data_IF_378570660638
#
_entry.id   IF_378570660638
#
_cell.length_a   1.000
_cell.length_b   1.000
_cell.length_c   1.000
_cell.angle_alpha   90.00
_cell.angle_beta   90.00
_cell.angle_gamma   90.00
#
_symmetry.space_group_name_H-M   'P 1'
#
loop_
_entity.id
_entity.type
_entity.pdbx_description
1 polymer ?
#
# COMPACT_ATOMS: atom_id res chain seq x y z
N UNK A 1 -32.58 -2.13 2.16
CA UNK A 1 -32.28 -0.46 1.77
C UNK A 1 -31.01 -0.68 1.00
N UNK A 2 -30.76 -1.27 0.21
CA UNK A 2 -29.37 -1.47 -0.45
C UNK A 2 -28.20 -1.14 -0.68
N UNK A 3 -27.17 -1.51 -0.89
CA UNK A 3 -26.05 -1.34 -0.94
C UNK A 3 -25.77 -0.71 -2.35
N UNK A 4 -26.63 -1.07 -3.10
CA UNK A 4 -26.61 -0.20 -4.76
C UNK A 4 -26.93 1.40 -4.62
N UNK A 5 -27.42 1.49 -3.44
CA UNK A 5 -28.10 3.33 -3.60
C UNK A 5 -27.54 4.00 -2.68
N UNK A 6 -26.83 3.72 -1.72
CA UNK A 6 -25.33 4.39 -1.07
C UNK A 6 -24.28 4.61 -2.94
N UNK A 7 -23.68 3.68 -3.38
CA UNK A 7 -23.09 4.20 -4.39
C UNK A 7 -23.25 4.61 -5.84
N UNK A 8 -24.63 4.90 -5.34
CA UNK A 8 -25.29 5.93 -7.11
C UNK A 8 -25.21 7.32 -6.48
N UNK A 9 -24.96 7.71 -5.35
CA UNK A 9 -25.02 9.08 -5.24
C UNK A 9 -23.11 9.68 -5.15
N UNK A 10 -22.45 8.52 -5.69
CA UNK A 10 -20.69 8.81 -5.66
C UNK A 10 -20.41 9.53 -6.44
N UNK A 11 -21.01 10.75 -6.94
CA UNK A 11 -20.46 11.40 -8.24
C UNK A 11 -20.45 12.95 -8.27
N UNK A 12 -21.07 13.67 -7.91
CA UNK A 12 -21.22 15.31 -8.64
C UNK A 12 -21.07 16.56 -7.60
N UNK A 13 -19.59 15.94 -7.01
CA UNK A 13 -18.93 17.30 -6.08
C UNK A 13 -16.98 18.00 -7.14
N UNK A 14 -16.58 17.30 -7.34
CA UNK A 14 -15.42 17.35 -7.81
C UNK A 14 -15.16 17.70 -9.28
N UNK A 15 -15.89 18.02 -10.01
CA UNK A 15 -16.17 18.92 -11.46
C UNK A 15 -15.62 17.54 -12.59
N UNK A 16 -15.78 16.11 -11.64
CA UNK A 16 -15.27 15.73 -13.19
C UNK A 16 -16.63 14.49 -13.01
N UNK A 17 -17.21 14.24 -14.30
CA UNK A 17 -17.96 13.04 -14.39
C UNK A 17 -17.83 11.88 -13.87
N UNK A 18 -19.12 10.85 -13.71
CA UNK A 18 -18.20 9.53 -13.36
C UNK A 18 -17.76 9.02 -14.89
N UNK A 19 -18.04 9.39 -15.72
CA UNK A 19 -16.95 9.16 -17.47
C UNK A 19 -15.67 9.77 -17.21
N UNK A 20 -15.37 10.83 -16.64
CA UNK A 20 -14.34 11.32 -16.52
C UNK A 20 -13.23 10.90 -15.23
N UNK A 21 -13.90 9.83 -14.54
CA UNK A 21 -12.52 9.50 -13.26
C UNK A 21 -12.49 8.30 -13.84
N UNK A 22 -13.52 7.90 -14.98
CA UNK A 22 -13.57 5.91 -15.50
C UNK A 22 -12.32 6.10 -16.36
N UNK A 23 -12.32 6.88 -17.09
CA UNK A 23 -11.40 6.93 -18.28
C UNK A 23 -9.84 7.51 -17.96
N UNK A 24 -9.79 7.76 -16.31
CA UNK A 24 -8.27 8.16 -15.84
C UNK A 24 -7.75 6.69 -16.08
N UNK A 25 -6.60 7.26 -16.68
CA UNK A 25 -5.08 6.10 -17.13
C UNK A 25 -4.34 6.32 -15.51
N UNK A 26 -2.89 5.84 -15.91
CA UNK A 26 -2.17 6.03 -14.37
C UNK A 26 -1.41 7.24 -14.14
N UNK A 27 -1.39 8.00 -15.40
CA UNK A 27 -0.73 9.65 -15.29
C UNK A 27 -1.83 10.34 -14.76
N UNK A 28 -3.35 10.25 -15.63
CA UNK A 28 -4.66 10.73 -14.74
C UNK A 28 -4.36 10.74 -13.68
N UNK A 29 -4.76 9.48 -12.68
CA UNK A 29 -4.57 9.18 -11.10
C UNK A 29 -3.65 9.68 -10.82
N UNK A 30 -2.07 9.69 -11.16
CA UNK A 30 -1.31 10.73 -10.36
C UNK A 30 -1.78 12.19 -10.38
N UNK A 31 -1.93 12.78 -11.43
CA UNK A 31 -2.50 14.17 -11.89
C UNK A 31 -3.51 14.41 -11.18
N UNK A 32 -4.52 13.65 -10.86
CA UNK A 32 -5.63 14.11 -9.93
C UNK A 32 -5.42 14.00 -8.25
N UNK A 33 -4.67 13.17 -7.95
CA UNK A 33 -3.95 12.61 -6.94
C UNK A 33 -3.15 14.16 -6.31
N UNK A 34 -2.23 14.48 -7.49
CA UNK A 34 -1.48 15.23 -6.93
C UNK A 34 -2.26 17.09 -6.71
N UNK A 35 -3.81 17.03 -7.55
CA UNK A 35 -4.77 18.14 -7.34
C UNK A 35 -5.37 18.27 -6.36
N UNK A 36 -5.28 16.73 -5.07
CA UNK A 36 -6.44 16.98 -4.34
C UNK A 36 -5.50 16.90 -3.35
N UNK A 37 -4.29 16.74 -3.26
CA UNK A 37 -3.21 16.97 -2.08
C UNK A 37 -2.86 18.77 -2.82
N UNK A 38 -2.57 19.22 -3.43
CA UNK A 38 -2.06 20.44 -3.77
C UNK A 38 -3.51 21.89 -3.52
N UNK A 39 -4.89 21.16 -3.09
CA UNK A 39 -5.71 21.72 -3.15
C UNK A 39 -5.79 21.89 -1.46
N UNK A 40 -4.56 21.31 -0.60
CA UNK A 40 -4.55 21.65 0.66
C UNK A 40 -6.16 21.07 1.72
N UNK A 41 -6.80 20.47 1.37
CA UNK A 41 -7.78 20.15 1.98
C UNK A 41 -7.51 19.88 3.42
N UNK A 42 -7.92 20.16 4.15
CA UNK A 42 -7.67 20.85 5.70
C UNK A 42 -7.56 19.05 6.79
N UNK A 43 -8.44 18.02 6.26
CA UNK A 43 -8.19 17.12 6.62
C UNK A 43 -6.79 16.18 5.86
N UNK A 44 -6.24 16.53 4.66
CA UNK A 44 -5.29 15.77 4.26
C UNK A 44 -3.81 16.47 5.14
N UNK A 45 -3.84 17.19 5.26
CA UNK A 45 -2.81 18.40 6.04
C UNK A 45 -2.67 17.84 6.84
N UNK A 46 -3.83 17.83 8.01
CA UNK A 46 -3.99 17.42 9.02
C UNK A 46 -3.48 15.30 9.40
N UNK A 47 -3.70 14.94 8.52
CA UNK A 47 -2.96 13.18 8.16
C UNK A 47 -1.80 13.56 8.54
N UNK A 48 -1.42 13.97 7.50
CA UNK A 48 0.52 14.41 6.95
C UNK A 48 1.42 14.63 8.36
N UNK A 49 0.44 15.95 8.86
CA UNK A 49 1.27 15.98 10.04
C UNK A 49 1.01 15.16 11.60
N UNK A 50 0.29 15.19 11.88
CA UNK A 50 -0.12 14.20 12.81
C UNK A 50 0.13 12.56 12.91
N UNK A 51 0.01 12.12 11.49
CA UNK A 51 0.24 10.76 11.24
C UNK A 51 1.21 10.00 10.34
N UNK A 52 1.12 10.69 9.27
CA UNK A 52 2.17 10.35 8.32
C UNK A 52 3.32 10.50 8.55
N UNK A 53 4.00 11.78 8.79
CA UNK A 53 5.14 12.53 9.12
C UNK A 53 5.51 12.10 10.69
N UNK A 54 5.47 11.54 11.47
CA UNK A 54 5.61 10.29 12.44
C UNK A 54 6.04 8.73 11.67
N UNK A 55 5.01 8.75 11.10
CA UNK A 55 5.37 7.16 10.64
C UNK A 55 6.44 7.48 9.43
N UNK A 56 6.74 7.93 8.92
CA UNK A 56 8.16 8.46 7.95
C UNK A 56 9.28 8.44 8.99
N UNK A 57 9.52 9.21 9.81
CA UNK A 57 10.47 9.30 11.12
C UNK A 57 10.49 7.98 11.21
N UNK A 58 9.31 7.30 11.61
CA UNK A 58 9.62 6.10 12.50
C UNK A 58 10.85 4.87 11.60
N UNK A 59 9.90 5.26 10.17
CA UNK A 59 10.69 4.13 9.27
C UNK A 59 11.80 4.60 8.54
N UNK A 60 11.96 5.57 9.06
CA UNK A 60 13.65 6.07 8.41
C UNK A 60 14.35 5.54 9.61
N UNK A 61 13.69 6.06 11.06
CA UNK A 61 14.97 5.29 12.30
C UNK A 61 15.10 4.24 12.27
N UNK A 62 13.94 3.58 11.90
CA UNK A 62 14.23 1.82 12.41
C UNK A 62 15.04 1.19 10.79
N UNK A 63 15.10 1.76 9.72
CA UNK A 63 15.71 1.82 8.85
C UNK A 63 17.18 1.58 8.84
N UNK A 64 17.56 2.62 9.62
CA UNK A 64 19.07 3.21 9.99
C UNK A 64 19.39 1.87 11.34
N UNK A 65 18.25 2.03 12.04
CA UNK A 65 18.96 1.11 13.23
C UNK A 65 19.34 -0.23 12.57
N UNK A 66 17.91 -0.85 11.74
CA UNK A 66 18.06 -2.55 11.30
C UNK A 66 19.34 -2.87 10.22
N UNK A 67 19.27 -1.65 9.74
CA UNK A 67 20.54 -1.86 8.45
C UNK A 67 21.92 -1.66 9.20
N UNK A 68 21.88 -0.79 10.30
CA UNK A 68 23.60 -0.81 11.09
C UNK A 68 23.47 -2.32 11.85
N UNK A 69 22.44 -2.78 12.57
CA UNK A 69 22.26 -4.16 13.11
C UNK A 69 22.24 -5.35 12.40
N UNK A 70 22.36 -5.17 10.68
CA UNK A 70 21.92 -5.89 9.92
C UNK A 70 23.79 -6.29 9.71
N UNK A 71 24.00 -4.66 9.70
CA UNK A 71 25.63 -4.92 8.92
C UNK A 71 26.87 -5.83 10.51
N UNK A 72 26.43 -5.35 11.32
CA UNK A 72 26.99 -5.94 12.46
C UNK A 72 26.77 -7.17 12.99
N UNK A 73 25.53 -7.61 12.58
CA UNK A 73 25.48 -9.46 12.27
C UNK A 73 26.82 -9.98 11.45
N UNK A 74 26.32 -9.54 9.93
CA UNK A 74 27.34 -9.90 8.79
C UNK A 74 28.94 -9.88 9.42
N UNK A 75 29.09 -9.06 9.41
CA UNK A 75 30.42 -8.20 9.61
C UNK A 75 31.11 -8.30 10.90
N UNK A 76 31.07 -9.00 12.06
CA UNK A 76 31.27 -8.41 13.53
C UNK A 76 32.84 -8.23 13.77
N UNK A 77 33.50 -8.33 12.63
CA UNK A 77 35.05 -7.80 12.55
C UNK A 77 35.15 -6.18 11.83
N UNK A 78 34.08 -5.67 11.47
CA UNK A 78 34.08 -4.09 11.06
C UNK A 78 34.63 -3.40 11.85
N UNK A 79 35.84 -2.43 11.82
CA UNK A 79 36.39 -1.35 12.81
C UNK A 79 34.69 -0.39 13.14
N UNK A 80 35.27 -0.02 14.32
CA UNK A 80 33.72 0.92 14.83
C UNK A 80 33.76 1.99 13.76
N UNK A 81 32.71 2.87 13.31
CA UNK A 81 32.80 3.77 12.46
C UNK A 81 33.51 5.00 12.49
N UNK A 82 34.09 5.69 11.47
CA UNK A 82 35.19 6.44 11.44
C UNK A 82 34.95 7.38 12.48
N UNK A 83 35.46 7.40 13.96
CA UNK A 83 35.63 8.69 14.56
C UNK A 83 34.36 9.61 14.90
N UNK A 84 33.74 9.78 15.70
CA UNK A 84 33.29 10.66 16.20
C UNK A 84 31.47 11.14 16.11
N UNK A 85 31.17 9.82 15.65
CA UNK A 85 29.45 9.48 15.87
C UNK A 85 29.24 9.15 17.32
N UNK A 86 28.64 9.57 18.54
CA UNK A 86 28.15 9.19 19.78
C UNK A 86 26.88 7.81 19.13
N UNK A 87 27.68 6.33 18.52
CA UNK A 87 26.60 5.58 18.55
C UNK A 87 25.78 5.15 19.89
N UNK A 88 24.98 5.09 20.06
CA UNK A 88 24.70 4.70 21.84
C UNK A 88 25.49 3.07 21.89
N UNK A 89 25.89 2.83 22.93
CA UNK A 89 26.73 1.95 23.38
C UNK A 89 26.26 0.83 22.70
N UNK A 90 26.80 -0.32 21.49
CA UNK A 90 26.12 -0.91 20.98
C UNK A 90 26.28 -2.57 21.77
N UNK A 91 27.46 -2.37 22.38
CA UNK A 91 27.60 -3.45 23.13
C UNK A 91 26.57 -4.21 23.88
N UNK A 92 25.61 -2.98 24.90
CA UNK A 92 24.89 -3.86 24.74
C UNK A 92 23.60 -4.34 24.39
N UNK A 93 23.25 -4.45 22.78
CA UNK A 93 22.25 -4.90 21.74
C UNK A 93 23.53 -5.83 20.79
N UNK A 94 24.51 -5.71 20.75
CA UNK A 94 25.35 -6.80 20.38
C UNK A 94 24.91 -8.50 21.32
N UNK A 95 25.13 -8.45 22.10
CA UNK A 95 25.21 -8.88 23.67
C UNK A 95 23.76 -9.47 23.77
N UNK A 96 23.09 -9.44 23.11
CA UNK A 96 21.55 -9.73 23.22
C UNK A 96 21.16 -11.24 22.79
N UNK A 97 20.74 -11.86 23.85
CA UNK A 97 20.07 -13.60 23.20
C UNK A 97 19.60 -13.21 21.88
N UNK A 98 19.87 -14.27 21.05
CA UNK A 98 19.44 -14.24 19.95
C UNK A 98 17.99 -14.76 19.69
N UNK A 99 17.24 -14.76 21.43
CA UNK A 99 15.66 -14.63 21.46
C UNK A 99 15.20 -13.64 21.58
N UNK A 100 15.95 -12.77 22.34
CA UNK A 100 15.71 -11.06 22.76
C UNK A 100 15.73 -10.50 21.45
N UNK A 101 16.90 -10.55 20.63
CA UNK A 101 17.22 -10.09 18.90
C UNK A 101 15.82 -10.25 18.01
N UNK A 102 15.21 -11.74 18.41
CA UNK A 102 14.28 -12.23 17.56
C UNK A 102 12.88 -11.45 17.94
N UNK A 103 12.61 -11.50 19.09
CA UNK A 103 11.50 -10.51 19.48
C UNK A 103 11.55 -9.41 19.60
N UNK A 104 12.58 -8.19 19.38
CA UNK A 104 12.77 -7.13 19.27
C UNK A 104 12.33 -6.85 17.39
N UNK A 105 13.01 -7.61 16.78
CA UNK A 105 12.50 -7.27 14.95
C UNK A 105 11.68 -8.02 15.09
N UNK A 106 10.65 -8.41 15.78
CA UNK A 106 9.19 -8.91 15.26
C UNK A 106 8.30 -7.78 15.59
N UNK A 107 8.46 -7.35 17.62
CA UNK A 107 7.81 -5.75 17.12
C UNK A 107 8.25 -5.16 16.44
N UNK A 108 9.19 -4.39 16.14
CA UNK A 108 9.48 -3.54 15.13
C UNK A 108 8.43 -4.21 13.55
N UNK A 109 8.38 -4.95 13.36
CA UNK A 109 7.68 -5.57 12.17
C UNK A 109 6.38 -4.87 12.66
N UNK A 110 5.64 -5.69 13.47
CA UNK A 110 4.59 -5.89 14.36
C UNK A 110 4.13 -3.92 14.40
N UNK A 111 4.70 -3.45 14.70
CA UNK A 111 4.25 -2.46 15.04
C UNK A 111 4.89 -0.79 13.47
N UNK A 112 5.15 -1.64 12.89
CA UNK A 112 5.07 -0.80 11.75
C UNK A 112 4.03 -1.63 10.71
N UNK A 113 3.93 -2.56 10.86
CA UNK A 113 2.65 -3.12 9.92
C UNK A 113 1.60 -1.97 10.77
N UNK A 114 1.11 -2.34 11.99
CA UNK A 114 -0.16 -1.64 12.63
C UNK A 114 -0.34 0.13 12.45
N UNK A 115 0.94 0.80 12.62
CA UNK A 115 0.53 1.84 12.55
C UNK A 115 0.59 2.26 10.75
N UNK A 116 1.11 1.01 9.44
CA UNK A 116 0.76 1.40 8.34
C UNK A 116 -0.72 1.01 7.73
N UNK A 117 -0.95 0.65 8.51
CA UNK A 117 -2.43 0.09 8.16
C UNK A 117 -3.25 0.95 9.00
N UNK A 118 -3.27 1.68 9.72
CA UNK A 118 -4.06 3.27 10.39
C UNK A 118 -3.57 4.19 9.46
N UNK A 119 -2.82 4.81 9.09
CA UNK A 119 -2.13 5.50 8.27
C UNK A 119 -3.09 5.25 7.03
N UNK A 120 -2.81 4.12 6.06
CA UNK A 120 -3.30 3.49 4.64
C UNK A 120 -5.13 3.86 5.09
N UNK A 121 -5.88 3.18 6.45
CA UNK A 121 -7.38 3.28 6.73
C UNK A 121 -7.72 4.89 6.65
N UNK A 122 -6.77 5.87 7.53
CA UNK A 122 -7.05 7.34 7.90
C UNK A 122 -6.82 7.75 6.17
N UNK A 123 -6.20 7.98 5.42
CA UNK A 123 -6.24 8.30 4.31
C UNK A 123 -7.15 7.90 3.64
N UNK A 124 -7.29 6.81 3.16
CA UNK A 124 -8.53 6.06 1.89
C UNK A 124 -9.52 6.66 2.93
N UNK A 125 -10.11 6.96 4.20
CA UNK A 125 -11.07 7.45 4.42
C UNK A 125 -11.40 9.02 4.38
N UNK A 126 -10.58 9.66 4.32
CA UNK A 126 -9.67 11.21 4.06
C UNK A 126 -10.61 11.14 2.66
N UNK A 127 -9.88 10.55 1.52
CA UNK A 127 -10.23 10.83 0.10
C UNK A 127 -11.78 10.31 -0.53
N UNK A 128 -12.00 9.17 0.72
CA UNK A 128 -13.63 8.70 0.53
C UNK A 128 -14.32 10.03 0.96
N UNK A 129 -13.97 10.88 2.43
CA UNK A 129 -14.93 11.33 2.52
C UNK A 129 -14.67 12.58 1.34
N UNK A 130 -13.18 13.18 0.98
CA UNK A 130 -13.33 14.05 -0.16
C UNK A 130 -14.57 13.64 -1.40
N UNK A 131 -14.10 12.71 -1.80
CA UNK A 131 -15.34 12.39 -2.66
C UNK A 131 -16.51 11.92 -2.49
N UNK A 132 -17.27 11.95 -1.78
CA UNK A 132 -18.55 11.77 -0.64
C UNK A 132 -18.53 13.57 -0.63
N UNK A 133 -18.16 14.40 -0.73
CA UNK A 133 -18.40 16.02 -0.35
C UNK A 133 -18.65 16.30 1.06
N UNK A 134 -17.87 14.86 1.96
CA UNK A 134 -18.41 15.43 3.20
C UNK A 134 -17.22 16.25 3.83
N UNK A 135 -17.61 17.33 4.49
CA UNK A 135 -16.33 17.66 5.01
C UNK A 135 -15.65 16.90 6.53
N UNK A 136 -15.59 15.52 6.34
CA UNK A 136 -14.40 14.90 7.62
C UNK A 136 -13.55 15.81 8.32
N UNK A 137 -13.69 15.91 9.64
CA UNK A 137 -13.00 16.92 10.51
C UNK A 137 -11.59 14.91 10.88
N UNK A 138 -10.65 15.63 11.36
CA UNK A 138 -9.23 14.94 11.56
C UNK A 138 -9.88 14.01 12.51
N UNK A 139 -10.99 14.68 13.64
CA UNK A 139 -11.42 13.90 14.51
C UNK A 139 -12.22 12.55 14.37
N UNK A 140 -13.30 12.69 13.22
CA UNK A 140 -14.35 11.99 13.03
C UNK A 140 -13.33 10.85 11.65
N UNK A 141 -12.27 11.22 11.13
CA UNK A 141 -11.43 10.27 10.53
C UNK A 141 -10.81 9.12 11.41
N UNK A 142 -10.43 9.64 12.62
CA UNK A 142 -9.59 8.89 13.53
C UNK A 142 -10.43 7.81 14.60
N UNK A 143 -11.59 8.63 14.74
CA UNK A 143 -12.45 7.46 15.28
C UNK A 143 -13.27 6.79 14.57
N UNK A 144 -13.44 6.71 13.40
CA UNK A 144 -13.80 6.05 12.36
C UNK A 144 -12.83 4.42 11.94
N UNK A 145 -11.46 4.98 12.21
CA UNK A 145 -10.37 4.18 11.76
C UNK A 145 -10.68 2.97 12.87
N UNK A 146 -10.83 2.76 13.65
CA UNK A 146 -10.63 1.75 14.60
C UNK A 146 -11.77 0.12 14.33
N UNK A 147 -12.93 0.36 13.16
CA UNK A 147 -13.97 -0.27 12.67
C UNK A 147 -13.16 -0.92 11.89
N UNK A 148 -12.23 0.07 10.56
CA UNK A 148 -12.18 -0.37 9.50
C UNK A 148 -10.62 -1.15 9.76
N UNK A 149 -9.82 -0.91 10.76
CA UNK A 149 -8.73 -1.38 10.67
C UNK A 149 -8.97 -2.85 11.00
N UNK A 150 -10.06 -3.14 11.86
CA UNK A 150 -10.27 -4.41 11.89
C UNK A 150 -9.97 -5.46 10.36
N UNK A 151 -10.66 -4.62 9.48
CA UNK A 151 -11.48 -5.04 8.42
C UNK A 151 -10.16 -5.15 7.02
N UNK A 152 -9.36 -4.15 7.56
CA UNK A 152 -7.97 -3.43 6.42
C UNK A 152 -6.84 -4.91 7.25
N UNK A 153 -6.70 -5.19 8.57
CA UNK A 153 -5.88 -6.20 8.90
C UNK A 153 -6.40 -7.50 8.71
N UNK A 154 -7.84 -8.38 8.48
CA UNK A 154 -7.93 -9.30 7.97
C UNK A 154 -7.34 -9.51 5.93
N UNK A 155 -7.66 -8.05 5.39
CA UNK A 155 -7.10 -8.39 4.30
C UNK A 155 -5.79 -7.97 4.03
N UNK A 156 -4.85 -7.34 4.98
CA UNK A 156 -3.13 -7.81 5.06
C UNK A 156 -3.09 -9.04 5.65
N UNK A 157 -3.51 -9.46 6.33
CA UNK A 157 -3.45 -11.01 7.04
C UNK A 157 -3.19 -12.40 5.62
N UNK A 158 -4.40 -11.83 5.07
CA UNK A 158 -4.59 -12.44 3.48
C UNK A 158 -3.94 -12.55 2.61
N UNK A 159 -2.98 -11.31 2.49
CA UNK A 159 -1.76 -10.74 1.57
C UNK A 159 -0.99 -11.26 2.05
N UNK A 160 -0.41 -11.64 3.00
CA UNK A 160 0.97 -11.95 3.67
C UNK A 160 0.63 -13.69 3.06
N UNK A 161 -0.56 -14.17 3.86
CA UNK A 161 -0.42 -15.34 3.54
C UNK A 161 -0.19 -15.72 1.85
N UNK A 162 -1.01 -15.20 0.88
CA UNK A 162 -0.71 -15.77 -0.50
C UNK A 162 0.50 -15.44 -0.91
N UNK A 163 1.80 -14.14 -0.38
CA UNK A 163 3.12 -14.27 -0.70
C UNK A 163 3.95 -15.11 -0.21
N UNK A 164 3.49 -15.51 1.55
CA UNK A 164 4.23 -16.68 1.88
C UNK A 164 3.68 -17.57 1.17
N UNK A 165 2.70 -18.25 0.71
CA UNK A 165 2.46 -19.84 -0.01
C UNK A 165 3.07 -19.52 -1.77
N UNK A 166 3.52 -18.49 -2.09
CA UNK A 166 4.25 -18.21 -3.47
C UNK A 166 5.83 -18.60 -2.48
N UNK A 167 6.36 -18.09 -1.28
CA UNK A 167 7.81 -18.09 -0.57
C UNK A 167 7.64 -20.01 -0.41
N UNK A 168 7.05 -20.17 0.08
CA UNK A 168 6.80 -21.56 0.63
C UNK A 168 6.78 -22.62 -0.71
N UNK A 169 6.19 -22.54 -1.54
CA UNK A 169 6.24 -23.45 -2.82
C UNK A 169 7.58 -23.26 -3.34
N UNK A 170 8.35 -21.71 -3.59
CA UNK A 170 9.57 -21.37 -4.05
C UNK A 170 10.59 -22.37 -3.46
N UNK A 171 10.42 -22.35 -1.94
CA UNK A 171 11.69 -23.01 -0.88
C UNK A 171 11.33 -24.54 -1.42
N UNK A 172 10.20 -25.15 -1.35
CA UNK A 172 10.30 -26.77 -1.56
C UNK A 172 10.70 -27.32 -2.59
N UNK A 173 10.56 -26.26 -3.63
CA UNK A 173 11.45 -26.79 -5.00
C UNK A 173 12.84 -26.11 -5.33
N UNK A 174 13.34 -25.37 -4.60
CA UNK A 174 15.04 -25.58 -4.36
C UNK A 174 15.09 -26.28 -3.49
N UNK A 175 14.62 -27.05 -2.49
CA UNK A 175 15.11 -28.05 -1.79
C UNK A 175 14.66 -29.19 -2.37
N UNK A 176 13.51 -29.97 -3.26
CA UNK A 176 13.76 -31.10 -3.94
C UNK A 176 14.57 -31.07 -4.64
N UNK A 177 15.03 -30.47 -5.49
CA UNK A 177 16.03 -30.20 -7.00
C UNK A 177 17.44 -30.24 -6.62
N UNK A 178 17.70 -29.39 -5.60
CA UNK A 178 19.18 -29.14 -4.92
C UNK A 178 19.97 -30.35 -4.63
N UNK A 179 19.43 -31.53 -4.77
CA UNK A 179 19.59 -32.78 -4.90
C UNK A 179 19.69 -33.69 -6.08
N UNK A 180 19.12 -33.15 -7.03
CA UNK A 180 18.44 -34.37 -7.79
C UNK A 180 19.52 -33.58 -9.44
N UNK A 181 19.44 -32.31 -9.51
CA UNK A 181 20.03 -32.00 -10.47
C UNK A 181 22.11 -31.16 -10.46
N UNK A 182 22.50 -31.48 -11.35
CA UNK A 182 23.83 -30.47 -11.50
C UNK A 182 23.60 -29.24 -10.74
N UNK A 183 24.59 -28.72 -10.17
CA UNK A 183 25.07 -27.34 -9.88
C UNK A 183 24.48 -26.16 -11.10
N UNK A 184 24.46 -26.28 -12.21
CA UNK A 184 24.72 -25.25 -13.23
C UNK A 184 23.26 -25.44 -13.63
N UNK A 185 22.70 -26.37 -13.67
CA UNK A 185 21.09 -26.55 -14.36
C UNK A 185 20.15 -25.82 -12.96
N UNK A 186 20.38 -26.59 -11.80
CA UNK A 186 19.78 -25.66 -10.85
C UNK A 186 19.85 -24.11 -10.42
N UNK A 187 20.81 -23.86 -10.86
CA UNK A 187 20.94 -22.33 -10.74
C UNK A 187 19.93 -21.50 -11.65
N UNK A 188 20.62 -21.96 -12.92
CA UNK A 188 19.64 -21.73 -14.11
C UNK A 188 17.91 -21.82 -13.84
N UNK A 189 17.57 -23.24 -13.37
CA UNK A 189 16.23 -23.43 -13.12
C UNK A 189 15.60 -22.45 -11.72
N UNK A 190 16.30 -22.63 -10.61
CA UNK A 190 16.24 -21.64 -9.49
C UNK A 190 16.11 -20.19 -10.13
N UNK A 191 17.02 -19.53 -11.02
CA UNK A 191 16.71 -18.58 -11.27
C UNK A 191 15.61 -18.20 -12.39
N UNK A 192 14.99 -19.05 -12.93
CA UNK A 192 13.65 -19.21 -14.03
C UNK A 192 12.75 -18.75 -12.86
N UNK A 193 12.43 -20.14 -11.98
CA UNK A 193 11.43 -19.88 -11.25
C UNK A 193 10.97 -19.15 -9.93
N UNK A 194 12.39 -18.40 -9.76
CA UNK A 194 12.47 -17.65 -9.20
C UNK A 194 11.92 -15.60 -9.18
N UNK A 195 12.29 -15.44 -10.62
CA UNK A 195 11.53 -14.70 -11.37
C UNK A 195 10.30 -14.43 -11.58
N UNK A 196 10.02 -15.98 -11.97
CA UNK A 196 8.43 -16.45 -12.15
C UNK A 196 7.65 -16.15 -10.52
N UNK A 197 8.04 -16.23 -9.68
CA UNK A 197 7.86 -16.01 -8.31
C UNK A 197 7.80 -14.70 -7.84
N UNK A 198 9.00 -13.57 -7.94
CA UNK A 198 8.72 -12.66 -7.93
C UNK A 198 7.56 -11.38 -8.96
N UNK A 199 7.39 -12.09 -9.76
CA UNK A 199 6.57 -11.83 -10.51
C UNK A 199 4.91 -12.34 -10.27
N UNK A 200 4.98 -13.04 -9.57
CA UNK A 200 3.44 -13.79 -8.67
C UNK A 200 3.44 -12.87 -7.14
N UNK A 201 4.58 -12.50 -6.48
CA UNK A 201 4.40 -11.49 -5.54
C UNK A 201 3.89 -10.14 -5.82
N UNK A 202 4.34 -9.76 -6.75
CA UNK A 202 4.21 -8.32 -7.69
C UNK A 202 2.96 -8.14 -8.12
N UNK A 203 2.18 -9.39 -8.69
CA UNK A 203 0.82 -9.19 -9.18
C UNK A 203 0.15 -9.28 -7.47
N UNK A 204 0.16 -10.26 -6.65
CA UNK A 204 -0.35 -10.04 -5.19
C UNK A 204 -0.33 -9.06 -5.02
N UNK A 205 0.81 -7.93 -4.77
CA UNK A 205 0.67 -6.55 -4.17
C UNK A 205 0.20 -5.62 -5.15
N UNK A 206 0.34 -6.08 -6.45
CA UNK A 206 -0.49 -4.62 -7.19
C UNK A 206 -2.18 -5.03 -6.79
N UNK A 207 -2.76 -6.21 -6.26
CA UNK A 207 -4.14 -6.78 -6.16
C UNK A 207 -4.25 -6.21 -4.93
N UNK A 208 -3.47 -6.07 -4.09
CA UNK A 208 -3.77 -5.75 -2.24
C UNK A 208 -3.92 -4.42 -2.33
N UNK A 209 -3.08 -3.58 -3.37
CA UNK A 209 -3.47 -2.22 -3.06
C UNK A 209 -4.90 -1.93 -3.56
N UNK A 210 -5.81 -2.43 -4.74
CA UNK A 210 -7.27 -2.30 -4.92
C UNK A 210 -8.29 -3.12 -4.24
N UNK A 211 -7.59 -4.06 -3.49
CA UNK A 211 -8.10 -4.83 -2.63
C UNK A 211 -8.48 -4.22 -1.30
N UNK A 212 -7.22 -3.26 -0.67
CA UNK A 212 -7.62 -2.32 0.48
C UNK A 212 -8.55 -1.15 0.26
N UNK A 213 -8.88 -0.90 -1.18
CA UNK A 213 -9.79 0.15 -1.50
C UNK A 213 -11.29 -0.30 -1.57
N UNK A 214 -11.03 -1.74 -2.01
CA UNK A 214 -12.78 -2.25 -1.69
C UNK A 214 -13.54 -2.77 0.01
N UNK A 215 -11.97 -2.80 0.70
CA UNK A 215 -11.99 -3.48 2.18
C UNK A 215 -12.77 -1.84 2.82
N UNK A 216 -11.89 -0.27 2.16
CA UNK A 216 -12.15 0.86 3.00
C UNK A 216 -13.81 1.23 2.53
N UNK A 217 -14.02 1.18 1.01
CA UNK A 217 -14.88 1.60 0.51
C UNK A 217 -16.15 1.14 0.36
N UNK A 218 -16.28 -0.46 0.43
CA UNK A 218 -17.65 -1.32 0.61
C UNK A 218 -17.21 -2.79 1.49
N UNK A 219 -18.24 -3.15 1.85
CA UNK A 219 -18.22 -4.04 2.87
C UNK A 219 -17.88 -5.58 2.66
N UNK A 220 -17.10 -5.50 2.06
CA UNK A 220 -16.26 -6.78 1.93
C UNK A 220 -14.69 -6.55 2.43
N UNK A 221 -14.14 -7.74 3.24
CA UNK A 221 -12.90 -7.78 3.91
C UNK A 221 -11.84 -9.16 3.16
N UNK A 222 -10.79 -9.34 3.43
CA UNK A 222 -9.86 -10.40 2.96
C UNK A 222 -10.25 -11.05 1.39
N UNK A 223 -10.38 -12.16 1.65
CA UNK A 223 -10.40 -13.17 0.14
C UNK A 223 -11.34 -12.23 -1.19
N UNK A 224 -12.64 -11.78 -0.25
CA UNK A 224 -13.52 -11.50 -0.79
C UNK A 224 -13.27 -10.34 -0.84
N UNK A 225 -12.72 -9.34 -1.09
CA UNK A 225 -11.85 -7.71 -1.53
C UNK A 225 -10.31 -8.38 -2.48
N UNK A 226 -9.77 -9.68 -2.13
CA UNK A 226 -9.34 -9.83 -3.24
C UNK A 226 -9.30 -10.21 -4.59
N UNK A 227 -10.61 -10.95 -4.44
CA UNK A 227 -11.71 -11.35 -5.59
C UNK A 227 -12.18 -10.46 -6.26
N UNK A 228 -12.76 -9.10 -5.56
CA UNK A 228 -13.40 -8.23 -6.05
C UNK A 228 -12.41 -7.58 -6.94
N UNK A 229 -11.41 -7.30 -6.28
CA UNK A 229 -10.02 -6.13 -6.71
C UNK A 229 -9.50 -6.68 -8.08
N UNK A 230 -9.56 -8.35 -8.12
CA UNK A 230 -9.22 -9.10 -9.19
C UNK A 230 -10.63 -8.68 -10.60
N UNK A 231 -11.55 -8.36 -10.41
CA UNK A 231 -12.62 -8.54 -11.43
C UNK A 231 -12.57 -6.72 -11.75
N UNK A 232 -12.05 -5.91 -10.53
CA UNK A 232 -11.81 -4.97 -11.28
C UNK A 232 -10.42 -4.31 -11.91
N UNK A 233 -10.13 -4.96 -11.52
CA UNK A 233 -8.29 -4.53 -12.29
C UNK A 233 -8.88 -5.31 -13.15
N UNK A 234 -8.94 -6.12 -14.01
CA UNK A 234 -9.30 -6.87 -14.91
C UNK A 234 -8.88 -6.09 -16.74
N UNK A 235 -10.03 -5.18 -16.65
CA UNK A 235 -9.53 -3.61 -17.80
C UNK A 235 -8.68 -3.10 -17.49
N UNK A 236 -8.16 -2.96 -16.20
CA UNK A 236 -6.91 -1.66 -16.19
C UNK A 236 -5.35 -2.31 -15.60
N UNK A 237 -4.75 -3.51 -16.07
CA UNK A 237 -3.84 -3.91 -15.26
C UNK A 237 -2.56 -3.26 -16.06
N UNK A 238 -2.56 -2.77 -17.82
CA UNK A 238 -1.53 -1.83 -17.62
C UNK A 238 -1.52 -0.49 -16.79
N UNK A 239 -2.48 0.33 -16.42
CA UNK A 239 -2.49 1.50 -15.92
C UNK A 239 -2.28 1.26 -13.88
N UNK A 240 -2.83 0.39 -13.82
CA UNK A 240 -1.89 -0.46 -12.11
C UNK A 240 -0.54 -0.10 -12.29
N UNK A 241 0.07 -1.55 -13.02
CA UNK A 241 1.49 -1.45 -13.41
C UNK A 241 2.14 -0.07 -13.90
N UNK A 242 1.59 0.66 -14.53
CA UNK A 242 2.32 1.86 -15.00
C UNK A 242 2.35 3.12 -13.93
N UNK A 243 1.11 2.67 -12.66
CA UNK A 243 0.98 4.17 -11.78
C UNK A 243 1.84 3.02 -10.96
N UNK A 244 2.02 1.82 -10.54
CA UNK A 244 2.98 1.26 -9.71
C UNK A 244 4.48 1.93 -9.81
N UNK A 245 5.05 1.84 -11.12
CA UNK A 245 6.44 2.35 -11.55
C UNK A 245 6.53 3.85 -11.80
N UNK A 246 5.29 4.50 -11.91
CA UNK A 246 5.50 6.01 -11.23
C UNK A 246 5.63 6.55 -10.02
N UNK A 247 4.91 5.57 -9.08
CA UNK A 247 5.04 5.88 -7.90
C UNK A 247 6.70 5.15 -7.31
N UNK A 248 7.05 4.30 -7.82
CA UNK A 248 8.30 3.68 -7.64
C UNK A 248 9.14 4.57 -7.88
N UNK A 249 9.90 4.69 -9.07
CA UNK A 249 10.26 5.82 -9.60
C UNK A 249 11.09 6.62 -8.44
N UNK A 250 9.92 7.46 -7.78
CA UNK A 250 10.46 9.03 -7.28
C UNK A 250 10.75 8.32 -5.74
N UNK A 251 10.37 7.10 -5.26
CA UNK A 251 10.38 6.42 -4.18
C UNK A 251 11.71 5.91 -4.00
N UNK A 252 12.23 5.17 -5.46
CA UNK A 252 13.50 4.96 -5.48
C UNK A 252 14.79 5.93 -5.44
N UNK A 253 14.53 7.05 -6.17
CA UNK A 253 15.16 8.15 -6.31
C UNK A 253 15.89 8.62 -4.65
N UNK A 254 14.56 8.75 -3.99
CA UNK A 254 14.49 9.48 -2.72
C UNK A 254 15.09 8.26 -1.81
N UNK A 255 14.89 7.18 -1.68
CA UNK A 255 16.15 6.17 -1.04
C UNK A 255 17.39 6.30 -1.46
N UNK A 256 17.39 6.67 -2.76
CA UNK A 256 19.12 6.61 -3.12
C UNK A 256 19.95 7.51 -2.64
N UNK A 257 18.97 8.85 -2.60
CA UNK A 257 19.23 10.11 -2.13
C UNK A 257 19.50 10.32 -0.34
N UNK A 258 19.23 9.01 0.35
CA UNK A 258 19.09 8.90 1.68
C UNK A 258 21.08 8.25 2.08
N UNK A 259 21.14 7.21 1.42
CA UNK A 259 22.44 6.44 1.14
C UNK A 259 23.43 7.33 1.05
N UNK A 260 23.42 8.52 0.77
CA UNK A 260 24.90 9.54 0.33
C UNK A 260 25.24 10.58 1.60
N UNK A 261 23.81 11.20 2.18
CA UNK A 261 24.40 11.96 3.55
C UNK A 261 24.52 10.85 4.77
N UNK A 262 24.27 10.02 4.32
CA UNK A 262 24.66 9.16 6.02
C UNK A 262 25.65 8.58 5.81
N UNK A 263 26.54 8.30 4.96
CA UNK A 263 27.89 8.30 5.06
C UNK A 263 28.73 8.78 5.08
N UNK A 264 28.60 10.24 5.27
CA UNK A 264 29.81 11.12 4.74
C UNK A 264 30.24 12.18 5.72
N UNK A 265 29.58 12.02 6.76
CA UNK A 265 30.64 12.63 8.21
C UNK A 265 30.01 12.42 10.04
N UNK A 266 30.71 12.03 10.67
CA UNK A 266 30.68 12.23 11.83
C UNK A 266 30.24 13.54 12.74
N UNK A 267 30.40 14.64 11.68
CA UNK A 267 30.16 15.92 12.75
C UNK A 267 28.65 16.76 11.86
N UNK A 268 28.46 17.53 13.24
CA UNK A 268 27.30 18.12 13.10
C UNK A 268 27.26 19.08 12.49
N UNK A 269 26.92 19.48 10.98
CA UNK A 269 26.65 20.46 10.51
C UNK A 269 25.81 20.85 9.94
N UNK A 270 24.90 21.82 10.39
CA UNK A 270 23.62 22.00 9.84
C UNK A 270 22.75 21.82 8.80
N UNK A 271 23.94 22.02 7.56
CA UNK A 271 23.26 21.56 6.62
C UNK A 271 22.99 20.35 6.09
N UNK A 272 23.31 19.26 7.01
CA UNK A 272 23.22 18.10 7.05
C UNK A 272 21.98 17.62 7.88
N UNK A 273 21.91 18.41 8.70
CA UNK A 273 20.15 18.84 9.49
C UNK A 273 19.13 19.03 8.32
N UNK A 274 19.43 19.82 7.63
CA UNK A 274 18.51 20.23 6.81
C UNK A 274 17.96 19.50 5.66
N UNK A 275 19.09 18.71 4.96
CA UNK A 275 18.96 17.55 4.36
C UNK A 275 17.89 16.47 4.90
N UNK A 276 18.23 16.21 5.84
CA UNK A 276 17.77 14.58 6.66
C UNK A 276 16.07 15.47 7.04
N UNK A 277 15.44 16.79 7.34
CA UNK A 277 14.40 17.64 7.03
C UNK A 277 13.80 17.43 6.03
N UNK A 278 14.44 17.66 5.08
CA UNK A 278 14.03 17.25 3.89
C UNK A 278 13.51 16.01 3.46
N UNK A 279 14.58 15.44 3.65
CA UNK A 279 14.69 13.92 3.12
C UNK A 279 12.74 13.01 3.84
N UNK A 280 13.21 13.38 5.29
CA UNK A 280 11.43 12.89 5.99
C UNK A 280 10.59 13.98 5.59
N UNK A 281 10.49 14.70 5.15
CA UNK A 281 9.34 16.06 4.79
C UNK A 281 8.84 15.26 3.41
N UNK A 282 9.84 14.56 2.37
CA UNK A 282 9.78 14.47 1.29
C UNK A 282 9.20 12.86 1.26
N UNK A 283 9.78 11.88 2.04
CA UNK A 283 9.08 10.80 2.17
C UNK A 283 8.05 10.56 2.58
N UNK A 284 7.40 11.54 3.82
CA UNK A 284 6.42 11.75 4.10
C UNK A 284 4.92 12.32 2.88
N UNK A 285 5.51 12.70 2.33
CA UNK A 285 5.07 13.06 1.13
C UNK A 285 4.78 12.38 -0.20
N UNK A 286 6.05 11.44 -0.85
CA UNK A 286 5.81 11.00 -1.16
C UNK A 286 4.42 9.28 -0.95
N UNK A 287 4.36 9.26 0.25
CA UNK A 287 4.16 8.14 1.62
C UNK A 287 2.15 8.43 1.65
N UNK A 288 2.09 9.65 1.25
CA UNK A 288 0.60 9.94 1.67
C UNK A 288 0.30 10.25 0.15
N UNK A 289 0.97 10.60 -0.98
CA UNK A 289 0.33 10.36 -2.26
C UNK A 289 0.33 9.47 -2.41
N UNK A 290 1.32 8.54 -2.37
CA UNK A 290 1.12 6.95 -3.05
C UNK A 290 -0.07 6.38 -2.45
N UNK A 291 -0.63 6.17 -1.10
CA UNK A 291 -2.14 5.88 -0.47
C UNK A 291 -2.90 6.81 -1.35
N UNK A 292 -3.10 8.03 -1.22
CA UNK A 292 -4.18 8.99 -2.25
C UNK A 292 -4.14 8.36 -4.01
N UNK A 293 -2.98 8.03 -4.56
CA UNK A 293 -2.97 7.73 -5.66
C UNK A 293 -3.92 6.13 -5.87
N UNK A 294 -3.41 5.69 -4.73
CA UNK A 294 -4.12 4.05 -4.74
C UNK A 294 -5.82 4.21 -4.42
N UNK A 295 -6.16 5.16 -3.31
CA UNK A 295 -7.25 5.14 -3.39
C UNK A 295 -8.72 6.12 -4.86
N UNK A 296 -7.49 6.87 -5.54
CA UNK A 296 -8.26 7.17 -6.66
C UNK A 296 -8.10 6.16 -7.56
N UNK A 297 -7.38 5.46 -7.67
CA UNK A 297 -7.14 4.15 -8.64
C UNK A 297 -8.50 3.53 -8.50
N UNK A 298 -8.47 2.76 -7.20
CA UNK A 298 -9.81 2.52 -6.69
C UNK A 298 -11.33 2.99 -7.18
N UNK A 299 -11.21 4.31 -7.32
CA UNK A 299 -12.57 4.92 -7.73
C UNK A 299 -12.56 4.62 -9.11
N UNK A 300 -11.27 4.80 -10.06
CA UNK A 300 -10.91 4.78 -11.18
C UNK A 300 -11.65 3.51 -11.61
N UNK A 301 -11.56 2.20 -10.92
CA UNK A 301 -11.49 0.78 -11.42
C UNK A 301 -13.35 0.93 -10.86
N UNK A 302 -13.65 1.27 -9.97
CA UNK A 302 -15.12 0.87 -9.79
C UNK A 302 -16.01 1.57 -10.79
N UNK A 303 -15.47 2.87 -11.10
CA UNK A 303 -15.89 3.50 -12.08
C UNK A 303 -16.30 2.93 -13.60
N UNK A 304 -14.96 2.77 -13.49
CA UNK A 304 -14.62 1.43 -15.33
C UNK A 304 -15.90 0.35 -14.77
N UNK A 305 -15.68 -0.57 -13.99
CA UNK A 305 -16.43 -2.02 -14.28
C UNK A 305 -18.08 -1.34 -14.29
N UNK A 306 -18.66 -0.44 -13.26
CA UNK A 306 -19.90 0.00 -13.63
C UNK A 306 -20.28 0.13 -14.78
N UNK A 307 -19.40 1.11 -15.64
CA UNK A 307 -19.35 1.42 -16.84
C UNK A 307 -19.82 0.20 -18.15
N UNK A 308 -19.19 -1.07 -17.82
CA UNK A 308 -18.89 -1.93 -18.34
C UNK A 308 -20.01 -3.07 -17.93
N UNK A 309 -20.31 -3.40 -16.91
CA UNK A 309 -21.69 -4.15 -16.52
C UNK A 309 -22.80 -3.10 -17.14
N UNK A 310 -23.19 -1.93 -16.89
CA UNK A 310 -23.80 -1.14 -17.40
C UNK A 310 -24.96 -1.86 -18.60
N UNK A 311 -24.49 -1.45 -19.74
CA UNK A 311 -24.78 -2.34 -21.01
C UNK A 311 -25.16 -3.39 -20.95
N UNK A 312 -24.96 -4.42 -20.18
CA UNK A 312 -25.74 -5.92 -20.17
C UNK A 312 -26.57 -5.92 -19.21
N UNK A 313 -27.51 -5.26 -18.74
CA UNK A 313 -28.89 -5.34 -17.65
C UNK A 313 -29.69 -4.71 -18.61
N UNK A 314 -30.21 -5.02 -19.89
CA UNK A 314 -31.51 -4.64 -20.49
C UNK A 314 -32.07 -5.74 -19.97
N UNK A 315 -32.18 -6.88 -20.36
CA UNK A 315 -32.71 -7.83 -19.64
C UNK A 315 -33.29 -8.00 -18.19
N UNK A 316 -32.35 -8.22 -16.81
CA UNK A 316 -33.03 -8.43 -15.67
C UNK A 316 -33.90 -7.49 -14.81
N UNK A 317 -34.20 -6.21 -15.41
CA UNK A 317 -35.19 -5.36 -15.03
C UNK A 317 -36.21 -5.63 -15.86
N UNK A 318 -36.29 -5.72 -16.63
CA UNK A 318 -37.79 -6.12 -18.09
C UNK A 318 -38.09 -7.49 -17.88
N UNK A 319 -37.22 -8.37 -17.37
CA UNK A 319 -37.73 -9.79 -16.62
C UNK A 319 -38.16 -9.77 -15.57
N UNK A 320 -37.71 -9.29 -14.08
CA UNK A 320 -38.71 -8.27 -12.99
C UNK A 320 -39.89 -8.13 -13.45
N UNK A 321 -40.46 -6.94 -14.24
CA UNK A 321 -41.17 -6.46 -14.36
C UNK A 321 -42.55 -6.94 -15.42
N UNK A 322 -41.98 -7.91 -16.30
CA UNK A 322 -42.59 -8.39 -17.20
C UNK A 322 -43.26 -9.96 -16.31
N UNK A 323 -42.17 -10.40 -15.27
CA UNK A 323 -42.75 -11.38 -14.19
C UNK A 323 -43.86 -11.01 -13.22
N UNK A 324 -43.68 -9.52 -13.02
CA UNK A 324 -44.56 -8.88 -11.95
C UNK A 324 -46.02 -8.42 -12.77
N UNK A 325 -45.70 -8.12 -13.90
CA UNK A 325 -47.40 -8.57 -14.78
C UNK A 325 -47.86 -9.29 -15.42
N UNK A 326 -47.35 -10.22 -15.44
CA UNK A 326 -48.01 -11.72 -15.69
C UNK A 326 -48.62 -12.28 -14.60
N UNK A 327 -48.22 -11.74 -13.10
CA UNK A 327 -49.00 -12.60 -12.14
C UNK A 327 -50.60 -11.57 -11.69
N UNK A 328 -49.91 -10.62 -12.29
CA UNK A 328 -51.23 -9.69 -11.67
C UNK A 328 -52.28 -9.97 -12.96
N UNK A 329 -52.36 -10.29 -14.24
CA UNK A 329 -53.28 -10.65 -14.91
C UNK A 329 -53.76 -12.50 -14.36
N UNK A 330 -53.74 -12.74 -13.29
CA UNK A 330 -53.60 -13.91 -13.15
C UNK A 330 -54.22 -14.43 -11.35
N UNK A 331 -54.89 -13.46 -11.05
CA UNK A 331 -55.63 -13.38 -9.87
C UNK A 331 -56.80 -12.58 -9.88
#
# INVERSE_FOLDING_TARGET
>A
MSDNQEISAMAPRLGLSQEGVAKLGGFGVLRESVRLFGSLHPSLVWIQFALVLPYSLYLIVVAIYAQLAILHALFPNLPPSPAGVPVPAWDDFGNLDQSKWLGFLLLVVLVRFCIGLVVLGTVFYAVGAIYYGRNATFSEVVHSVPRLWSRLFVTAIVEILLAMSVGVVYGIFIVIFQFTLPSDLLLLLVSIVGVISLISVFIINLMYQVANGVTCFEDHCGITSFRKGKHLLHDKWGSAVFLFILLLIPAILVGLLADFPVRLTAEFHFRWLVLKIIYVILTSYLTELGFISWAVFYFSCAANYKLNVAPTQPDDQLEKQSFFAVTVEMS
#
